data_IF_839162357641
#
_entry.id   IF_839162357641
#
_cell.length_a   1.000
_cell.length_b   1.000
_cell.length_c   1.000
_cell.angle_alpha   90.00
_cell.angle_beta   90.00
_cell.angle_gamma   90.00
#
_symmetry.space_group_name_H-M   'P 1'
#
loop_
_entity.id
_entity.type
_entity.pdbx_description
1 polymer ?
#
# COMPACT_ATOMS: atom_id res chain seq x y z
N UNK A 1 17.95 -18.29 -37.37
CA UNK A 1 17.36 -17.41 -36.55
C UNK A 1 16.54 -17.92 -36.38
N UNK A 2 15.69 -17.77 -35.18
CA UNK A 2 14.09 -17.39 -34.74
C UNK A 2 13.60 -17.89 -33.16
N UNK A 3 13.78 -16.68 -32.44
CA UNK A 3 12.71 -16.77 -31.25
C UNK A 3 12.57 -18.23 -30.53
N UNK A 4 13.71 -17.72 -29.24
CA UNK A 4 12.88 -18.72 -28.26
C UNK A 4 11.50 -17.67 -27.05
N UNK A 5 10.36 -18.41 -27.19
CA UNK A 5 9.60 -17.88 -26.73
C UNK A 5 9.85 -17.43 -25.01
N UNK A 6 10.06 -16.13 -24.66
CA UNK A 6 10.06 -15.55 -23.30
C UNK A 6 8.60 -15.79 -22.87
N UNK A 7 8.32 -16.65 -22.15
CA UNK A 7 6.78 -16.79 -20.80
C UNK A 7 7.42 -16.53 -19.66
N UNK A 8 7.45 -15.79 -19.71
CA UNK A 8 7.31 -14.78 -18.12
C UNK A 8 6.42 -14.00 -17.51
N UNK A 9 5.27 -14.15 -16.51
CA UNK A 9 4.48 -13.31 -16.04
C UNK A 9 3.07 -14.66 -15.95
N UNK A 10 3.53 -15.47 -14.67
CA UNK A 10 2.12 -16.05 -14.22
C UNK A 10 1.97 -14.49 -13.27
N UNK A 11 0.68 -14.02 -13.92
CA UNK A 11 -0.36 -12.84 -13.21
C UNK A 11 -0.74 -13.66 -11.65
N UNK A 12 -0.15 -14.12 -11.24
CA UNK A 12 -1.23 -14.62 -10.07
C UNK A 12 -2.19 -13.82 -8.92
N UNK A 13 -3.04 -13.94 -8.88
CA UNK A 13 -4.42 -13.06 -8.64
C UNK A 13 -4.12 -12.38 -7.55
N UNK A 14 -4.86 -11.03 -7.30
CA UNK A 14 -5.46 -9.92 -6.75
C UNK A 14 -6.55 -10.79 -5.33
N UNK A 15 -5.95 -10.97 -4.74
CA UNK A 15 -7.05 -11.55 -3.54
C UNK A 15 -7.36 -10.36 -3.26
N UNK A 16 -8.10 -9.54 -4.02
CA UNK A 16 -9.40 -8.38 -3.06
C UNK A 16 -9.89 -8.76 -2.17
N UNK A 17 -9.76 -9.10 -0.79
CA UNK A 17 -10.48 -8.75 0.37
C UNK A 17 -11.50 -7.63 0.29
N UNK A 18 -12.20 -7.85 0.04
CA UNK A 18 -13.75 -7.05 -0.37
C UNK A 18 -13.71 -6.63 0.88
N UNK A 19 -13.86 -5.59 1.72
CA UNK A 19 -13.50 -4.82 2.78
C UNK A 19 -14.55 -4.35 3.09
N UNK A 20 -15.25 -3.76 4.34
CA UNK A 20 -16.39 -2.88 5.04
C UNK A 20 -15.53 -1.76 4.59
N UNK A 21 -16.86 -0.84 4.67
CA UNK A 21 -16.46 0.45 4.51
C UNK A 21 -15.93 0.75 6.13
N UNK A 22 -14.93 0.63 6.58
CA UNK A 22 -14.57 1.04 7.76
C UNK A 22 -14.26 2.39 8.01
N UNK A 23 -14.97 3.20 9.51
CA UNK A 23 -14.75 4.74 9.28
C UNK A 23 -13.11 4.92 9.56
N UNK A 24 -12.79 5.86 8.98
CA UNK A 24 -11.50 6.57 8.52
C UNK A 24 -10.42 6.89 9.87
N UNK A 25 -11.03 6.94 11.30
CA UNK A 25 -10.99 7.26 12.32
C UNK A 25 -10.01 5.75 12.96
N UNK A 26 -10.65 4.73 12.90
CA UNK A 26 -10.36 3.54 13.05
C UNK A 26 -9.24 2.48 12.88
N UNK A 27 -7.97 2.06 13.06
CA UNK A 27 -7.33 1.28 12.81
C UNK A 27 -7.57 -0.07 11.87
N UNK A 28 -7.88 -0.43 10.96
CA UNK A 28 -7.71 -1.57 10.04
C UNK A 28 -6.45 -2.17 9.90
N UNK A 29 -6.79 -3.49 10.11
CA UNK A 29 -5.63 -4.44 9.52
C UNK A 29 -5.44 -4.13 7.83
N UNK A 30 -4.08 -4.86 7.71
CA UNK A 30 -3.96 -4.95 6.16
C UNK A 30 -2.80 -5.92 6.12
N UNK A 31 -2.87 -6.82 5.23
CA UNK A 31 -1.95 -7.91 4.91
C UNK A 31 -2.10 -8.10 3.26
N UNK A 32 -0.78 -7.61 2.61
CA UNK A 32 -1.03 -7.28 1.32
C UNK A 32 0.39 -8.16 0.76
N UNK A 33 0.63 -8.43 -1.01
CA UNK A 33 2.18 -8.67 -1.11
C UNK A 33 2.65 -7.54 -2.43
N UNK A 34 3.67 -7.26 -2.21
CA UNK A 34 3.99 -5.99 -3.08
C UNK A 34 4.78 -6.77 -3.98
N UNK A 35 4.51 -6.42 -5.51
CA UNK A 35 5.50 -7.79 -6.31
C UNK A 35 6.79 -7.11 -6.17
N UNK A 36 7.14 -7.88 -7.20
CA UNK A 36 8.89 -7.21 -7.39
C UNK A 36 9.16 -6.52 -8.68
N UNK A 37 10.07 -5.46 -8.59
CA UNK A 37 10.37 -4.39 -9.81
C UNK A 37 9.53 -3.49 -9.91
N UNK A 38 9.24 -2.73 -8.81
CA UNK A 38 8.19 -1.80 -8.80
C UNK A 38 7.15 -2.34 -8.99
N UNK A 39 6.41 -3.14 -8.65
CA UNK A 39 4.85 -3.88 -8.40
C UNK A 39 4.71 -2.73 -7.35
N UNK A 40 3.41 -2.94 -7.35
CA UNK A 40 2.19 -2.06 -6.08
C UNK A 40 1.76 -3.24 -5.47
N UNK A 41 1.21 -3.09 -4.09
CA UNK A 41 0.48 -3.47 -3.03
C UNK A 41 -0.32 -2.54 -2.51
N UNK A 42 -1.87 -3.11 -2.42
CA UNK A 42 -2.59 -2.18 -1.68
C UNK A 42 -3.49 -2.79 -0.32
N UNK A 43 -3.73 -2.01 0.82
CA UNK A 43 -4.38 -2.29 1.21
C UNK A 43 -6.42 -2.42 0.79
N UNK A 44 -7.24 -2.67 2.23
CA UNK A 44 -8.38 -2.46 1.71
C UNK A 44 -8.80 -0.76 1.82
N UNK A 45 -10.42 0.02 1.14
CA UNK A 45 -10.78 1.16 1.10
C UNK A 45 -11.35 1.41 2.79
N UNK A 46 -10.95 2.65 3.36
CA UNK A 46 -11.67 3.10 4.43
C UNK A 46 -12.33 4.37 3.50
N UNK A 47 -13.41 5.18 4.41
CA UNK A 47 -13.97 6.28 4.17
C UNK A 47 -12.90 7.63 5.10
N UNK A 48 -12.67 8.35 4.52
CA UNK A 48 -11.58 9.74 5.22
C UNK A 48 -12.76 10.15 5.67
N UNK A 49 -12.63 10.58 7.32
CA UNK A 49 -13.61 10.90 8.07
C UNK A 49 -12.76 12.34 8.21
N UNK A 50 -11.77 13.56 7.92
CA UNK A 50 -11.61 14.62 7.69
C UNK A 50 -10.46 14.86 7.22
N UNK A 51 -11.15 15.87 6.27
CA UNK A 51 -10.20 16.30 4.86
C UNK A 51 -8.82 17.01 6.03
N UNK A 52 -7.68 17.16 5.11
CA UNK A 52 -6.32 17.65 5.43
C UNK A 52 -5.70 17.48 7.15
N UNK A 53 -6.15 16.03 7.03
CA UNK A 53 -5.34 15.29 7.89
C UNK A 53 -4.68 14.02 7.48
N UNK A 54 -3.17 13.93 7.59
CA UNK A 54 -2.69 12.48 7.25
C UNK A 54 -3.13 11.47 7.54
N UNK A 55 -3.33 10.26 6.03
CA UNK A 55 -3.28 8.74 7.03
C UNK A 55 -2.30 8.46 8.22
N UNK A 56 -2.31 7.39 8.91
CA UNK A 56 -1.29 6.72 9.64
C UNK A 56 -1.42 5.55 9.23
N UNK A 57 0.32 5.14 9.42
CA UNK A 57 0.45 3.95 8.75
C UNK A 57 1.30 2.69 9.84
N UNK A 58 0.96 1.49 10.26
CA UNK A 58 1.88 1.02 11.29
C UNK A 58 2.36 -0.20 10.49
N UNK A 59 3.42 -0.55 10.42
CA UNK A 59 3.99 -1.44 9.58
C UNK A 59 4.62 -2.27 10.68
N UNK A 60 4.06 -3.65 10.55
CA UNK A 60 4.48 -4.52 11.19
C UNK A 60 5.51 -5.35 10.91
N UNK A 61 5.44 -5.98 9.80
CA UNK A 61 6.12 -6.56 9.17
C UNK A 61 6.30 -6.47 7.18
N UNK A 62 7.76 -5.76 6.77
CA UNK A 62 7.88 -5.37 5.47
C UNK A 62 9.00 -6.72 4.84
N UNK A 63 8.73 -7.72 4.80
CA UNK A 63 9.81 -8.81 4.47
C UNK A 63 11.11 -8.93 5.22
N UNK A 64 11.17 -8.68 6.43
CA UNK A 64 12.46 -8.39 7.13
C UNK A 64 13.33 -7.26 6.93
N UNK A 65 14.57 -7.48 6.25
CA UNK A 65 15.46 -6.75 5.79
C UNK A 65 15.37 -5.92 4.49
N UNK A 66 13.99 -6.07 3.93
CA UNK A 66 13.15 -5.10 2.75
C UNK A 66 12.92 -3.83 3.14
N UNK A 67 12.75 -2.44 2.13
CA UNK A 67 11.94 -1.85 2.51
C UNK A 67 10.98 -1.61 1.57
N UNK A 68 9.87 -0.57 1.52
CA UNK A 68 8.83 -0.35 0.57
C UNK A 68 8.47 0.93 0.82
N UNK A 69 8.17 1.89 -0.36
CA UNK A 69 7.39 2.79 0.01
C UNK A 69 6.12 2.56 0.07
N UNK A 70 5.49 3.76 0.96
CA UNK A 70 4.01 4.05 0.62
C UNK A 70 3.01 5.34 0.75
N UNK A 71 2.36 5.25 0.26
CA UNK A 71 1.49 6.81 0.26
C UNK A 71 -0.32 6.38 0.57
N UNK A 72 -0.62 7.33 0.75
CA UNK A 72 -2.09 7.93 0.76
C UNK A 72 -2.80 7.50 -1.19
N UNK A 73 -3.84 6.95 -1.36
CA UNK A 73 -4.51 6.43 -2.46
C UNK A 73 -6.08 6.72 -2.71
N UNK A 74 -6.15 8.08 -3.65
CA UNK A 74 -7.58 8.06 -3.66
C UNK A 74 -8.43 8.49 -5.00
N UNK A 75 -9.13 8.27 -5.44
CA UNK A 75 -9.43 9.48 -6.55
C UNK A 75 -9.27 10.56 -6.60
N UNK A 76 -8.92 11.63 -5.66
CA UNK A 76 -8.34 12.87 -5.41
C UNK A 76 -7.33 13.48 -4.09
N UNK A 77 -6.56 14.04 -4.37
CA UNK A 77 -5.95 14.43 -3.01
C UNK A 77 -4.91 12.97 -2.64
N UNK A 78 -4.48 12.04 -3.79
CA UNK A 78 -3.39 10.85 -3.33
C UNK A 78 -2.25 12.26 -3.19
N UNK A 79 -1.55 11.06 -1.94
CA UNK A 79 -0.15 11.68 -1.20
C UNK A 79 1.10 11.41 -2.11
N UNK A 80 2.36 12.06 -1.62
CA UNK A 80 3.41 11.89 -2.24
C UNK A 80 3.88 10.78 -1.53
N UNK A 81 5.01 9.61 -2.13
CA UNK A 81 5.69 8.33 -1.60
C UNK A 81 6.43 8.75 -0.33
N UNK A 82 5.97 8.41 1.02
CA UNK A 82 7.04 8.29 2.11
C UNK A 82 8.04 7.04 2.13
N UNK A 83 8.94 7.51 2.25
CA UNK A 83 10.33 6.39 1.47
C UNK A 83 10.85 5.35 2.71
N UNK A 84 10.69 4.13 2.53
CA UNK A 84 12.05 3.32 3.00
C UNK A 84 11.31 2.92 4.16
N UNK A 85 9.72 2.77 4.22
CA UNK A 85 9.28 1.74 5.07
C UNK A 85 10.10 0.65 5.74
N UNK A 86 10.00 -0.30 6.96
CA UNK A 86 10.49 -1.45 7.29
C UNK A 86 9.87 -2.26 8.47
N UNK A 87 10.06 -2.96 8.91
CA UNK A 87 9.56 -3.65 10.13
C UNK A 87 9.22 -2.61 11.32
N UNK A 88 7.95 -2.86 11.76
CA UNK A 88 7.75 -1.99 13.23
C UNK A 88 7.85 -0.61 13.22
N UNK A 89 7.66 -0.14 12.06
CA UNK A 89 7.58 1.30 11.24
C UNK A 89 6.05 1.80 11.49
N UNK A 90 6.25 3.28 12.48
CA UNK A 90 4.99 4.20 12.19
C UNK A 90 5.16 5.46 11.40
N UNK A 91 4.02 5.99 10.00
CA UNK A 91 4.58 6.98 9.40
C UNK A 91 3.50 7.20 9.69
N UNK A 92 3.16 9.04 9.21
CA UNK A 92 2.50 9.54 8.50
C UNK A 92 2.32 9.49 6.97
N UNK A 93 1.48 9.54 6.69
CA UNK A 93 0.87 9.58 4.77
C UNK A 93 0.46 10.62 4.49
N UNK A 94 1.60 11.78 4.30
CA UNK A 94 0.59 13.62 4.09
C UNK A 94 0.20 12.74 2.77
N UNK A 95 -1.39 13.60 2.66
CA UNK A 95 -2.09 13.70 1.54
C UNK A 95 -3.38 14.69 1.37
N UNK A 96 -4.07 15.42 0.61
CA UNK A 96 -5.14 16.55 0.43
C UNK A 96 -6.44 15.60 0.31
N UNK A 97 -6.49 14.31 0.57
CA UNK A 97 -7.68 13.39 -0.19
C UNK A 97 -9.28 14.28 1.47
N UNK A 98 -10.46 14.30 0.28
CA UNK A 98 -11.28 15.30 1.12
C UNK A 98 -11.78 13.94 1.81
N UNK A 99 -12.64 14.68 2.85
CA UNK A 99 -13.51 14.02 4.12
C UNK A 99 -14.20 13.13 2.70
N UNK A 100 -15.25 12.52 3.13
CA UNK A 100 -16.37 11.60 2.35
C UNK A 100 -15.76 10.40 1.34
N UNK A 101 -14.18 10.74 1.31
CA UNK A 101 -14.16 9.72 -0.25
C UNK A 101 -13.00 8.61 0.55
N UNK A 102 -13.18 7.55 -0.57
CA UNK A 102 -12.17 5.89 -0.24
C UNK A 102 -10.89 6.40 -0.75
N UNK A 103 -10.38 5.74 0.24
CA UNK A 103 -9.02 6.22 0.61
C UNK A 103 -8.56 5.00 0.65
N UNK A 104 -6.90 4.36 0.63
CA UNK A 104 -5.91 3.37 0.60
C UNK A 104 -4.93 3.38 0.87
N UNK A 105 -3.84 2.63 1.15
CA UNK A 105 -2.59 2.53 1.17
C UNK A 105 -2.01 1.94 0.30
N UNK A 106 -1.34 2.66 -0.68
CA UNK A 106 -0.67 1.85 -2.03
C UNK A 106 0.65 1.75 -1.35
N UNK A 107 1.14 0.55 -1.81
CA UNK A 107 2.40 0.15 -1.19
C UNK A 107 3.52 0.04 -2.82
N UNK A 108 4.46 0.31 -3.06
CA UNK A 108 5.78 0.01 -3.80
C UNK A 108 7.18 -0.80 -3.41
N UNK A 109 7.78 -1.15 -4.22
CA UNK A 109 8.84 -1.80 -3.98
C UNK A 109 9.95 -1.15 -4.73
N UNK A 110 11.17 -1.00 -4.93
CA UNK A 110 12.29 0.03 -5.89
C UNK A 110 11.95 -1.16 -6.93
N UNK A 111 12.29 -0.24 -7.84
CA UNK A 111 12.91 -1.27 -9.39
C UNK A 111 13.91 -1.43 -9.09
N UNK A 112 14.35 -2.17 -7.99
CA UNK A 112 16.06 -2.60 -8.52
C UNK A 112 15.40 -4.10 -7.18
N UNK A 113 14.18 -4.20 -6.63
CA UNK A 113 13.90 -5.39 -5.47
C UNK A 113 13.50 -6.74 -6.34
N UNK A 114 14.26 -7.74 -6.44
CA UNK A 114 13.84 -8.50 -7.32
C UNK A 114 12.78 -9.86 -6.92
N UNK A 115 12.42 -9.63 -5.30
CA UNK A 115 11.36 -10.62 -4.84
C UNK A 115 10.09 -9.87 -4.25
N UNK A 116 9.30 -10.61 -4.65
CA UNK A 116 7.86 -9.98 -3.74
C UNK A 116 7.56 -10.04 -2.27
N UNK A 117 8.04 -8.89 -1.82
CA UNK A 117 7.44 -8.24 -0.15
C UNK A 117 6.29 -8.36 0.77
N UNK A 118 6.22 -9.11 1.46
CA UNK A 118 5.00 -9.29 1.91
C UNK A 118 5.22 -8.34 3.14
N UNK A 119 3.91 -7.31 3.20
CA UNK A 119 3.60 -6.31 4.11
C UNK A 119 2.38 -6.46 5.23
N UNK A 120 2.52 -6.01 6.04
CA UNK A 120 1.33 -6.37 6.63
C UNK A 120 1.12 -5.42 8.39
N UNK A 121 0.16 -5.21 8.96
CA UNK A 121 0.56 -4.15 9.88
C UNK A 121 -0.95 -3.44 10.12
N UNK A 122 -1.28 -2.13 10.37
CA UNK A 122 -2.46 -1.55 10.28
C UNK A 122 -2.43 -0.13 9.99
N UNK A 123 -3.68 0.22 9.52
CA UNK A 123 -3.58 2.05 8.97
C UNK A 123 -4.68 2.56 9.40
N UNK A 124 -5.32 3.58 8.86
CA UNK A 124 -5.98 4.30 9.32
C UNK A 124 -6.08 5.99 8.33
N UNK A 125 -7.24 6.03 7.64
CA UNK A 125 -7.44 7.12 6.92
C UNK A 125 -7.30 8.84 8.03
N UNK A 126 -7.77 9.09 8.55
CA UNK A 126 -8.26 10.15 9.54
C UNK A 126 -9.15 10.91 8.77
#
# INVERSE_FOLDING_TARGET
MKKKLVLMGLSVGLVAFGGAVQAGTSWSEYNTTVPKFNGSGYTGYQTKESSGTYGELYSSIVGGAYTVDARMQATSGTGSWVRSITDNDYRNLPNSVPKGLNARVEFSNDLTTPVDVQVSGRWRSN
#
